data_IF_415227598627
#
_entry.id   IF_415227598627
#
_cell.length_a   1.000
_cell.length_b   1.000
_cell.length_c   1.000
_cell.angle_alpha   90.00
_cell.angle_beta   90.00
_cell.angle_gamma   90.00
#
_symmetry.space_group_name_H-M   'P 1'
#
loop_
_entity.id
_entity.type
_entity.pdbx_description
1 polymer ?
#
# COMPACT_ATOMS: atom_id res chain seq x y z
N UNK A 1 36.83 30.41 25.82
CA UNK A 1 36.53 31.62 24.99
C UNK A 1 37.35 31.46 23.71
N UNK A 2 35.98 30.90 22.85
CA UNK A 2 35.85 30.29 21.61
C UNK A 2 36.67 31.04 20.26
N UNK A 3 38.08 30.57 19.94
CA UNK A 3 38.71 31.07 19.25
C UNK A 3 38.17 30.80 17.48
N UNK A 4 36.55 30.82 17.30
CA UNK A 4 36.23 30.45 15.54
C UNK A 4 35.78 31.82 15.31
N UNK A 5 36.79 32.74 15.27
CA UNK A 5 36.05 33.83 14.62
C UNK A 5 36.86 33.91 12.90
N UNK A 6 37.33 32.85 13.11
CA UNK A 6 37.49 32.58 11.56
C UNK A 6 37.03 31.56 10.46
N UNK A 7 35.84 30.42 11.05
CA UNK A 7 35.25 29.49 10.48
C UNK A 7 34.70 30.29 9.20
N UNK A 8 34.53 29.88 7.64
CA UNK A 8 34.26 30.12 7.14
C UNK A 8 32.50 30.30 6.52
N UNK A 9 32.43 29.12 7.35
CA UNK A 9 30.68 29.06 7.37
C UNK A 9 30.18 30.25 7.84
N UNK A 10 30.50 31.04 8.69
CA UNK A 10 30.12 32.18 9.10
C UNK A 10 29.92 33.54 8.48
N UNK A 11 30.61 33.69 7.16
CA UNK A 11 30.41 34.27 6.35
C UNK A 11 28.92 33.46 5.46
N UNK A 12 28.55 32.62 5.56
CA UNK A 12 27.24 32.35 4.38
C UNK A 12 26.39 33.02 4.62
N UNK A 13 25.76 33.71 3.72
CA UNK A 13 24.65 34.33 3.58
C UNK A 13 23.57 33.63 4.46
N UNK A 14 22.48 33.87 5.07
CA UNK A 14 20.99 33.57 5.26
C UNK A 14 20.08 32.64 4.45
N UNK A 15 20.40 33.26 3.18
CA UNK A 15 19.97 32.47 2.19
C UNK A 15 20.47 31.13 2.11
N UNK A 16 22.03 31.38 1.93
CA UNK A 16 22.80 29.89 1.82
C UNK A 16 22.72 29.13 3.39
N UNK A 17 22.54 29.33 4.01
CA UNK A 17 22.34 28.25 5.56
C UNK A 17 21.14 28.28 5.46
N UNK A 18 19.85 28.92 4.73
CA UNK A 18 18.62 28.05 4.61
C UNK A 18 19.10 27.35 3.88
N UNK A 19 19.16 27.72 2.85
CA UNK A 19 19.67 26.05 1.61
C UNK A 19 20.33 25.04 2.01
N UNK A 20 21.00 25.34 2.72
CA UNK A 20 21.59 24.36 3.42
C UNK A 20 20.97 22.92 4.81
N UNK A 21 20.19 24.17 5.72
CA UNK A 21 19.53 23.74 6.44
C UNK A 21 18.11 22.71 5.92
N UNK A 22 17.96 23.22 4.88
CA UNK A 22 16.72 22.58 4.04
C UNK A 22 17.02 21.70 3.49
N UNK A 23 18.50 21.17 2.91
CA UNK A 23 19.00 19.80 2.31
C UNK A 23 19.44 19.30 3.50
N UNK A 24 19.74 19.44 4.62
CA UNK A 24 20.21 18.75 5.79
C UNK A 24 18.96 18.36 6.96
N UNK A 25 18.28 18.96 7.00
CA UNK A 25 17.20 18.47 7.78
C UNK A 25 16.07 18.19 6.75
N UNK A 26 16.53 16.70 6.49
CA UNK A 26 15.53 15.70 5.98
C UNK A 26 14.42 15.17 7.43
N UNK A 27 13.39 14.55 7.26
CA UNK A 27 12.82 13.57 8.02
C UNK A 27 14.00 13.09 9.35
N UNK A 28 13.23 13.06 10.25
CA UNK A 28 14.26 13.02 11.44
C UNK A 28 13.16 11.42 11.87
N UNK A 29 14.12 10.65 12.05
CA UNK A 29 13.30 8.84 12.73
C UNK A 29 14.15 8.82 13.81
N UNK A 30 13.15 8.62 14.92
CA UNK A 30 13.91 9.06 16.61
C UNK A 30 13.09 7.90 16.88
N UNK A 31 13.56 6.82 17.72
CA UNK A 31 13.55 5.61 17.90
C UNK A 31 13.92 6.38 20.00
N UNK A 32 12.26 6.61 20.65
CA UNK A 32 11.54 6.52 21.88
C UNK A 32 12.40 5.90 23.28
N UNK A 33 12.16 4.63 22.86
CA UNK A 33 13.02 3.52 23.24
C UNK A 33 14.86 4.03 23.73
N UNK A 34 15.46 4.06 22.49
CA UNK A 34 16.90 4.81 22.84
C UNK A 34 17.07 6.38 22.82
N UNK A 35 16.10 7.01 23.44
CA UNK A 35 16.21 7.95 23.85
C UNK A 35 17.29 8.90 24.48
N UNK A 36 17.65 7.80 25.57
CA UNK A 36 19.07 8.05 26.86
C UNK A 36 19.86 8.30 26.03
N UNK A 37 20.21 7.71 24.52
CA UNK A 37 21.56 7.75 23.67
C UNK A 37 20.71 8.60 22.44
N UNK A 38 19.68 8.73 21.99
CA UNK A 38 19.36 8.89 20.97
C UNK A 38 19.57 10.68 20.20
N UNK A 39 20.26 10.43 18.98
CA UNK A 39 20.28 11.89 18.65
C UNK A 39 19.42 13.03 18.68
N UNK A 40 19.73 13.87 19.19
CA UNK A 40 19.30 15.09 19.32
C UNK A 40 18.24 15.56 17.66
N UNK A 41 17.74 15.87 17.21
CA UNK A 41 16.85 16.17 16.09
C UNK A 41 17.53 17.51 15.43
N UNK A 42 17.98 16.85 14.04
CA UNK A 42 19.28 17.47 13.22
C UNK A 42 18.69 19.20 13.33
N UNK A 43 17.39 19.46 13.36
CA UNK A 43 16.56 21.14 13.38
C UNK A 43 17.12 21.48 14.78
N UNK A 44 17.03 20.85 16.15
CA UNK A 44 17.59 21.37 17.40
C UNK A 44 18.89 21.03 17.35
N UNK A 45 19.83 20.77 16.62
CA UNK A 45 21.09 20.41 16.51
C UNK A 45 21.90 21.54 15.59
N UNK A 46 21.22 21.81 14.79
CA UNK A 46 21.65 23.26 14.01
C UNK A 46 21.33 24.02 14.65
N UNK A 47 20.26 24.54 15.53
CA UNK A 47 19.43 25.79 16.36
C UNK A 47 20.43 25.56 17.49
N UNK A 48 21.41 24.60 17.77
CA UNK A 48 22.62 24.97 19.10
C UNK A 48 23.58 24.84 18.81
N UNK A 49 23.98 25.13 17.45
CA UNK A 49 25.66 25.61 17.15
C UNK A 49 25.75 26.61 17.09
N UNK A 50 25.32 28.13 16.76
CA UNK A 50 25.51 29.11 17.50
C UNK A 50 23.92 30.27 17.42
N UNK A 51 23.74 31.50 18.00
CA UNK A 51 22.78 32.31 18.21
C UNK A 51 22.24 32.40 16.93
N UNK A 52 23.41 33.05 15.63
CA UNK A 52 22.85 33.20 14.15
C UNK A 52 22.08 32.16 13.79
N UNK A 53 22.39 31.03 13.46
CA UNK A 53 21.43 29.71 13.44
C UNK A 53 20.48 29.65 14.01
N UNK A 54 20.23 29.37 15.10
CA UNK A 54 19.12 29.72 16.07
C UNK A 54 18.02 30.27 15.30
N UNK A 55 18.41 32.04 15.38
CA UNK A 55 17.67 33.15 14.80
C UNK A 55 17.13 32.41 13.24
N UNK A 56 18.05 32.11 12.73
CA UNK A 56 17.38 31.61 11.21
C UNK A 56 16.94 30.76 11.33
N UNK A 57 16.98 29.41 11.58
CA UNK A 57 16.19 28.41 12.60
C UNK A 57 14.65 29.08 12.87
N UNK A 58 14.85 29.79 13.59
CA UNK A 58 13.24 30.22 14.45
C UNK A 58 12.32 30.94 13.04
N UNK A 59 13.12 31.26 12.23
CA UNK A 59 12.61 32.43 11.61
C UNK A 59 12.33 32.22 10.45
N UNK A 60 12.27 30.78 10.29
CA UNK A 60 11.89 29.85 8.83
C UNK A 60 11.22 28.78 8.91
N UNK A 61 9.32 28.96 9.06
CA UNK A 61 8.78 28.06 9.57
C UNK A 61 8.60 26.69 8.62
N UNK A 62 8.98 26.88 7.40
CA UNK A 62 9.20 25.59 6.42
C UNK A 62 10.47 24.39 7.25
N UNK A 63 10.76 24.78 7.75
CA UNK A 63 12.15 24.21 8.42
C UNK A 63 11.82 23.16 9.91
N UNK A 64 10.21 24.09 10.08
CA UNK A 64 9.91 23.18 11.66
C UNK A 64 8.35 23.18 11.04
N UNK A 65 7.95 22.39 9.56
CA UNK A 65 6.98 21.82 9.18
C UNK A 65 7.18 20.73 8.60
N UNK A 66 8.78 20.15 8.56
CA UNK A 66 9.02 18.90 8.15
C UNK A 66 8.86 17.48 9.38
N UNK A 67 8.32 16.96 8.82
CA UNK A 67 7.86 15.88 10.62
C UNK A 67 8.99 14.91 10.87
N UNK A 68 8.79 14.92 11.75
CA UNK A 68 9.55 14.38 12.90
C UNK A 68 8.53 12.45 12.71
N UNK A 69 9.78 11.26 12.06
CA UNK A 69 8.89 10.07 12.61
C UNK A 69 9.50 9.45 13.76
N UNK A 70 8.57 9.93 14.83
CA UNK A 70 8.50 8.99 16.61
C UNK A 70 8.32 7.60 16.38
N UNK A 71 9.17 6.58 16.28
CA UNK A 71 9.00 5.30 16.66
C UNK A 71 8.87 4.86 18.32
N UNK A 72 7.83 4.07 18.56
CA UNK A 72 7.71 3.67 20.14
C UNK A 72 7.85 1.86 19.99
N UNK A 73 9.27 1.46 20.07
CA UNK A 73 9.03 -0.22 20.30
C UNK A 73 8.95 -0.70 22.06
N UNK A 74 8.02 -1.76 22.04
CA UNK A 74 8.20 -2.29 23.17
C UNK A 74 8.88 -3.82 22.68
N UNK A 75 9.78 -3.79 23.46
CA UNK A 75 10.52 -5.62 23.48
C UNK A 75 9.72 -5.69 24.41
N UNK A 76 10.00 -6.03 25.48
CA UNK A 76 9.81 -6.74 26.53
C UNK A 76 9.24 -6.60 27.85
N UNK A 77 8.56 -6.98 28.48
CA UNK A 77 7.64 -6.82 29.91
C UNK A 77 9.06 -6.08 31.01
N UNK A 78 9.70 -6.29 31.23
CA UNK A 78 11.10 -6.71 31.70
C UNK A 78 12.08 -5.62 31.08
N UNK A 79 12.06 -4.71 29.93
CA UNK A 79 13.44 -4.11 29.38
C UNK A 79 13.05 -2.93 29.97
N UNK A 80 13.91 -2.50 30.64
CA UNK A 80 14.85 -0.87 31.01
C UNK A 80 14.91 -0.54 29.83
N UNK A 81 14.26 1.17 29.55
CA UNK A 81 13.66 1.66 30.63
C UNK A 81 11.64 0.93 30.35
N UNK A 82 10.81 1.13 31.63
CA UNK A 82 9.84 1.06 31.67
C UNK A 82 8.46 1.41 30.72
N UNK A 83 7.52 1.34 30.93
CA UNK A 83 6.80 2.13 29.98
C UNK A 83 5.92 3.67 29.90
N UNK A 84 5.96 3.75 31.45
CA UNK A 84 6.24 5.06 32.25
C UNK A 84 7.19 5.92 32.18
N UNK A 85 8.25 5.27 32.10
CA UNK A 85 9.64 6.08 32.17
C UNK A 85 9.73 6.30 30.70
N UNK A 86 9.05 5.51 29.29
CA UNK A 86 9.37 6.02 28.04
C UNK A 86 8.16 7.00 27.48
N UNK A 87 7.06 6.93 28.28
CA UNK A 87 5.99 8.11 28.45
C UNK A 87 6.19 9.26 29.04
N UNK A 88 7.14 9.30 29.86
CA UNK A 88 7.57 10.59 30.77
C UNK A 88 8.52 10.91 29.21
N UNK A 89 9.72 10.42 28.57
CA UNK A 89 10.16 10.37 27.80
C UNK A 89 9.85 10.80 26.20
N UNK A 90 9.13 10.65 26.06
CA UNK A 90 8.30 11.11 24.72
C UNK A 90 7.91 12.55 25.10
N UNK A 91 6.73 12.38 26.33
CA UNK A 91 6.15 13.62 26.75
C UNK A 91 7.29 14.93 26.62
N UNK A 92 8.57 14.56 27.31
CA UNK A 92 9.40 15.60 27.22
C UNK A 92 9.90 16.19 25.86
N UNK A 93 10.37 15.16 25.24
CA UNK A 93 10.69 15.48 23.83
C UNK A 93 9.27 15.85 23.16
N UNK A 94 8.30 15.87 23.17
CA UNK A 94 7.39 17.01 22.48
C UNK A 94 6.97 18.06 23.20
N UNK A 95 7.10 18.09 24.16
CA UNK A 95 7.83 19.66 25.08
C UNK A 95 8.78 20.39 24.54
N UNK A 96 9.93 19.74 24.21
CA UNK A 96 10.66 20.83 23.43
C UNK A 96 10.76 20.92 21.76
N UNK A 97 10.00 20.01 21.46
CA UNK A 97 9.25 20.17 19.76
C UNK A 97 8.14 20.91 19.74
N UNK A 98 7.69 21.81 20.11
CA UNK A 98 6.19 22.17 20.45
C UNK A 98 5.24 22.72 19.02
N UNK A 99 5.69 23.09 17.96
CA UNK A 99 5.90 23.07 17.08
C UNK A 99 5.81 22.04 15.66
N UNK A 100 6.54 21.19 15.90
CA UNK A 100 6.76 20.23 14.57
C UNK A 100 5.60 19.18 14.68
N UNK A 101 5.27 18.80 13.72
CA UNK A 101 4.06 17.93 12.96
C UNK A 101 4.56 16.53 13.49
N UNK A 102 4.19 15.66 14.07
CA UNK A 102 4.64 14.09 14.00
C UNK A 102 3.82 13.07 13.47
N UNK A 103 4.98 12.29 13.00
CA UNK A 103 4.19 10.60 12.43
C UNK A 103 4.56 9.81 13.66
N UNK A 104 3.94 9.46 14.16
CA UNK A 104 4.09 8.50 15.46
C UNK A 104 3.86 6.74 14.74
N UNK A 105 4.68 6.15 15.19
CA UNK A 105 4.61 5.04 15.38
C UNK A 105 4.93 4.16 16.69
N UNK A 106 3.57 3.16 16.99
CA UNK A 106 3.40 2.08 18.27
C UNK A 106 3.54 0.68 17.86
N UNK A 107 4.83 0.13 18.07
CA UNK A 107 4.85 -1.09 17.88
C UNK A 107 5.13 -2.05 18.87
N UNK A 108 4.51 -2.82 19.25
CA UNK A 108 4.81 -3.70 20.75
C UNK A 108 5.26 -5.27 20.10
N UNK A 109 6.31 -5.73 20.36
CA UNK A 109 6.47 -7.44 20.36
C UNK A 109 5.46 -8.69 21.43
N UNK A 110 5.08 -7.24 22.32
CA UNK A 110 4.39 -8.00 23.16
C UNK A 110 2.65 -7.89 22.65
N UNK A 111 2.43 -9.29 22.54
CA UNK A 111 1.07 -9.07 22.89
C UNK A 111 -0.02 -9.14 23.58
N UNK A 112 -1.09 -7.98 23.97
CA UNK A 112 -2.02 -8.27 25.11
C UNK A 112 -1.51 -7.39 26.71
N UNK A 113 -0.89 -6.27 26.83
CA UNK A 113 -0.11 -5.73 28.02
C UNK A 113 -0.75 -4.28 28.11
N UNK A 114 -2.49 -4.11 28.58
CA UNK A 114 -2.79 -3.34 28.58
C UNK A 114 -2.59 -1.65 29.22
N UNK A 115 -1.84 -2.18 30.52
CA UNK A 115 -1.37 -1.08 31.48
C UNK A 115 -0.34 -0.47 31.07
N UNK A 116 0.95 -1.72 29.79
CA UNK A 116 1.35 -0.80 29.11
C UNK A 116 1.50 0.21 28.16
N UNK A 117 0.10 0.41 27.60
CA UNK A 117 -0.40 1.63 26.81
C UNK A 117 -0.93 2.83 27.12
N UNK A 118 -1.78 2.48 28.55
CA UNK A 118 -2.32 3.72 28.79
C UNK A 118 -1.79 5.06 29.03
N UNK A 119 -0.20 5.30 29.56
CA UNK A 119 0.10 6.42 29.81
C UNK A 119 -0.02 7.37 28.19
N UNK A 120 0.48 5.94 27.24
CA UNK A 120 0.62 6.93 25.82
C UNK A 120 -0.09 7.45 25.12
N UNK A 121 -1.38 6.54 25.51
CA UNK A 121 -2.79 6.98 25.16
C UNK A 121 -2.93 8.44 25.62
N UNK A 122 -3.17 8.69 26.96
CA UNK A 122 -3.20 10.30 27.18
C UNK A 122 -2.15 11.49 26.42
N UNK A 123 -1.03 10.91 26.23
CA UNK A 123 0.14 11.77 25.57
C UNK A 123 -0.67 11.98 24.34
N UNK A 124 -1.27 11.08 23.34
CA UNK A 124 -1.56 10.87 22.18
C UNK A 124 -2.65 12.18 21.97
N UNK A 125 -3.80 12.08 23.48
CA UNK A 125 -4.94 13.23 23.56
C UNK A 125 -4.16 14.57 23.69
N UNK A 126 -3.05 14.68 24.48
CA UNK A 126 -2.51 15.62 24.84
C UNK A 126 -1.51 16.89 23.78
N UNK A 127 -1.17 15.81 22.96
CA UNK A 127 -0.68 16.47 21.71
C UNK A 127 -1.49 16.19 20.55
N UNK A 128 -2.72 16.16 20.24
CA UNK A 128 -3.64 16.00 19.87
C UNK A 128 -3.20 16.60 18.53
N UNK A 129 -2.93 17.96 18.51
CA UNK A 129 -2.89 18.83 17.32
C UNK A 129 -1.61 18.30 16.45
N UNK A 130 -0.89 17.76 16.59
CA UNK A 130 0.56 17.57 16.41
C UNK A 130 0.73 16.60 15.32
N UNK A 131 -0.16 15.68 15.65
CA UNK A 131 -0.03 14.20 14.75
C UNK A 131 -0.77 14.80 13.88
N UNK A 132 0.04 14.30 12.85
CA UNK A 132 -0.41 13.96 11.24
C UNK A 132 -0.79 12.81 10.75
N UNK A 133 0.27 11.76 10.86
CA UNK A 133 0.10 10.18 10.62
C UNK A 133 0.19 9.20 12.50
N UNK A 134 -0.73 8.88 12.54
CA UNK A 134 -1.07 7.77 13.87
C UNK A 134 -1.12 5.89 13.29
N UNK A 135 0.26 5.25 13.63
CA UNK A 135 0.42 3.72 13.15
C UNK A 135 0.40 3.21 14.52
N UNK A 136 -0.92 2.56 14.54
CA UNK A 136 -0.38 0.99 15.52
C UNK A 136 0.46 -0.27 15.12
N UNK A 137 0.94 -0.47 15.44
CA UNK A 137 1.60 -1.22 14.38
C UNK A 137 1.26 -2.86 15.18
N UNK A 138 2.06 -4.03 15.42
CA UNK A 138 1.30 -5.19 15.39
C UNK A 138 1.17 -5.77 17.45
N UNK A 139 0.51 -6.38 17.95
CA UNK A 139 0.18 -6.40 18.84
C UNK A 139 -0.46 -5.48 20.02
N UNK A 140 -0.79 -4.17 19.55
CA UNK A 140 -2.01 -2.70 20.34
C UNK A 140 -2.83 -3.40 20.23
N UNK A 141 -3.32 -3.43 21.65
CA UNK A 141 -4.66 -3.76 21.70
C UNK A 141 -5.66 -2.88 22.99
N UNK A 142 -6.76 -2.90 22.07
CA UNK A 142 -7.48 -1.39 22.81
C UNK A 142 -8.29 -2.45 23.89
N UNK A 143 -8.23 -1.95 24.99
CA UNK A 143 -9.17 -2.63 26.20
C UNK A 143 -10.25 -2.38 26.80
N UNK A 144 -9.88 -0.94 26.74
CA UNK A 144 -10.75 -0.31 27.61
C UNK A 144 -11.70 0.55 26.30
N UNK A 145 -13.12 1.13 26.62
CA UNK A 145 -13.34 2.51 26.12
C UNK A 145 -12.54 3.76 26.05
N UNK A 146 -11.92 3.63 24.61
CA UNK A 146 -10.80 4.67 24.44
C UNK A 146 -11.30 5.80 23.46
N UNK A 147 -11.36 6.93 23.90
CA UNK A 147 -11.46 8.29 23.55
C UNK A 147 -10.23 9.00 23.07
N UNK A 148 -9.98 8.84 21.81
CA UNK A 148 -8.89 9.63 21.24
C UNK A 148 -9.52 10.92 19.97
N UNK A 149 -8.97 11.82 20.45
CA UNK A 149 -9.21 12.88 19.98
C UNK A 149 -7.93 13.72 19.32
N UNK A 150 -7.56 13.03 18.29
CA UNK A 150 -6.43 13.56 17.15
C UNK A 150 -6.63 14.63 16.51
N UNK A 151 -6.69 16.00 16.76
CA UNK A 151 -7.72 17.11 15.77
C UNK A 151 -6.88 16.93 14.51
N UNK A 152 -5.50 17.09 14.33
CA UNK A 152 -4.93 17.50 12.97
C UNK A 152 -4.39 16.10 11.94
N UNK A 153 -4.64 14.88 12.73
CA UNK A 153 -4.15 13.77 12.29
C UNK A 153 -4.90 13.17 10.57
N UNK A 154 -4.28 13.20 9.82
CA UNK A 154 -4.66 12.63 8.43
C UNK A 154 -4.56 11.59 7.69
N UNK A 155 -3.77 10.77 8.73
CA UNK A 155 -3.80 9.79 8.27
C UNK A 155 -3.59 8.64 9.70
N UNK A 156 -4.22 7.31 9.60
CA UNK A 156 -4.33 6.15 10.31
C UNK A 156 -4.18 4.82 10.20
N UNK A 157 -3.14 4.21 10.71
CA UNK A 157 -2.48 3.03 10.21
C UNK A 157 -2.88 2.23 11.73
N UNK A 158 -3.34 1.04 11.38
CA UNK A 158 -4.00 0.17 12.11
C UNK A 158 -3.50 -1.65 11.43
N UNK A 159 -2.33 -1.85 12.18
CA UNK A 159 -1.29 -3.20 11.90
C UNK A 159 -1.67 -4.24 12.54
N UNK A 160 -2.67 -5.07 12.33
CA UNK A 160 -2.29 -6.60 13.34
C UNK A 160 -2.95 -6.17 14.95
N UNK A 161 -3.96 -5.10 15.29
CA UNK A 161 -4.48 -4.81 16.53
C UNK A 161 -5.43 -5.25 16.80
N UNK A 162 -5.83 -5.78 18.04
CA UNK A 162 -7.14 -6.27 18.62
C UNK A 162 -8.10 -5.33 19.41
N UNK A 163 -8.94 -5.03 18.95
CA UNK A 163 -10.20 -4.04 19.17
C UNK A 163 -10.83 -5.22 20.44
N UNK A 164 -11.05 -5.05 21.72
CA UNK A 164 -11.91 -5.77 23.00
C UNK A 164 -13.28 -5.33 23.18
N UNK A 165 -13.14 -4.02 23.17
CA UNK A 165 -14.22 -3.00 23.23
C UNK A 165 -14.14 -2.16 22.08
N UNK A 166 -15.06 -1.30 22.55
CA UNK A 166 -15.46 -0.10 21.42
C UNK A 166 -14.35 1.00 21.69
N UNK A 167 -14.01 1.99 20.74
CA UNK A 167 -13.07 3.07 20.78
C UNK A 167 -13.23 3.65 19.42
N UNK A 168 -13.34 5.05 20.24
CA UNK A 168 -13.42 6.32 19.42
C UNK A 168 -12.68 7.01 19.06
N UNK A 169 -12.05 6.93 17.57
CA UNK A 169 -10.96 7.75 17.52
C UNK A 169 -11.60 9.02 16.32
N UNK A 170 -11.48 9.92 17.07
CA UNK A 170 -12.05 11.54 16.02
C UNK A 170 -11.55 12.22 15.78
N UNK A 171 -10.75 12.28 14.35
CA UNK A 171 -10.15 12.85 13.98
C UNK A 171 -10.86 14.18 12.68
N UNK A 172 -10.88 14.80 12.81
CA UNK A 172 -12.39 15.94 11.93
C UNK A 172 -10.98 15.62 10.56
N UNK A 173 -9.99 15.67 10.45
CA UNK A 173 -9.26 16.24 9.58
C UNK A 173 -8.86 14.76 8.89
N UNK A 174 -9.05 13.28 9.44
CA UNK A 174 -8.73 12.18 9.14
C UNK A 174 -9.11 11.52 7.23
N UNK A 175 -8.45 11.88 6.60
CA UNK A 175 -8.30 11.67 5.18
C UNK A 175 -8.08 9.86 4.59
N UNK A 176 -7.11 9.35 5.36
CA UNK A 176 -6.33 7.69 5.45
C UNK A 176 -6.82 6.83 6.08
N UNK A 177 -6.83 5.97 5.57
CA UNK A 177 -6.69 4.66 6.80
C UNK A 177 -6.66 3.38 5.98
N UNK A 178 -5.58 2.87 6.62
CA UNK A 178 -4.98 1.92 6.54
C UNK A 178 -4.86 0.57 7.75
N UNK A 179 -5.49 -0.43 7.09
CA UNK A 179 -5.67 -1.65 8.13
C UNK A 179 -5.49 -2.89 7.52
N UNK A 180 -4.38 -3.38 8.15
CA UNK A 180 -3.70 -4.50 8.36
C UNK A 180 -4.37 -5.28 8.94
N UNK A 181 -4.60 -6.73 8.98
CA UNK A 181 -5.05 -8.30 9.66
C UNK A 181 -5.96 -7.67 11.07
N UNK A 182 -6.88 -6.17 10.83
CA UNK A 182 -7.03 -6.07 11.91
C UNK A 182 -8.37 -6.83 12.69
N UNK A 183 -8.52 -7.50 14.02
CA UNK A 183 -9.35 -8.08 14.11
C UNK A 183 -10.41 -7.25 14.92
N UNK A 184 -11.69 -7.63 14.53
CA UNK A 184 -12.89 -6.77 15.36
C UNK A 184 -13.04 -5.31 14.91
N UNK A 185 -12.79 -4.81 14.06
CA UNK A 185 -12.51 -3.65 13.39
C UNK A 185 -13.51 -2.94 13.56
N UNK A 186 -14.85 -3.55 12.79
CA UNK A 186 -16.20 -2.27 12.73
C UNK A 186 -16.60 -1.83 13.60
N UNK A 187 -17.75 -2.29 14.41
CA UNK A 187 -18.50 -1.65 15.60
C UNK A 187 -17.84 -1.08 16.66
N UNK A 188 -16.60 -1.67 16.28
CA UNK A 188 -15.55 -1.64 17.81
C UNK A 188 -14.32 -0.26 17.23
N UNK A 189 -14.46 0.36 15.94
CA UNK A 189 -13.81 1.62 16.27
C UNK A 189 -14.80 2.48 15.08
N UNK A 190 -15.26 3.41 16.22
CA UNK A 190 -15.98 4.82 15.87
C UNK A 190 -15.31 5.84 15.43
N UNK A 191 -14.45 5.32 14.13
CA UNK A 191 -13.89 6.69 13.32
C UNK A 191 -15.54 7.29 12.16
N UNK A 192 -15.36 8.34 12.00
CA UNK A 192 -16.14 9.04 11.15
C UNK A 192 -15.55 8.74 9.45
N UNK A 193 -16.25 7.31 8.84
CA UNK A 193 -16.07 7.05 8.03
C UNK A 193 -16.42 7.89 6.31
N UNK A 194 -17.28 8.38 6.91
CA UNK A 194 -17.92 9.04 5.81
C UNK A 194 -17.01 10.28 5.35
N UNK A 195 -15.97 10.67 6.13
CA UNK A 195 -15.20 11.75 5.66
C UNK A 195 -13.95 11.63 4.66
N UNK A 196 -13.53 9.85 4.80
CA UNK A 196 -12.66 9.16 3.99
C UNK A 196 -12.37 9.24 2.79
N UNK A 197 -11.49 10.05 2.26
CA UNK A 197 -10.83 9.80 1.00
C UNK A 197 -9.96 8.48 0.44
N UNK A 198 -9.42 7.92 1.19
CA UNK A 198 -8.44 6.91 0.97
C UNK A 198 -8.76 5.59 2.26
N UNK A 199 -8.93 4.48 1.41
CA UNK A 199 -8.81 2.95 2.39
C UNK A 199 -8.59 2.02 1.83
N UNK A 200 -7.36 1.62 2.50
CA UNK A 200 -6.47 0.35 2.17
C UNK A 200 -6.93 -0.83 3.07
N UNK A 201 -7.30 -1.72 3.03
CA UNK A 201 -7.32 -2.97 3.71
C UNK A 201 -6.69 -4.38 3.08
N UNK A 202 -6.02 -4.50 4.32
CA UNK A 202 -5.02 -5.70 3.74
C UNK A 202 -5.34 -7.00 4.85
N UNK A 203 -5.84 -7.88 4.37
CA UNK A 203 -6.23 -9.18 5.33
C UNK A 203 -5.73 -10.49 4.81
N UNK A 204 -4.60 -11.31 5.28
CA UNK A 204 -4.20 -12.21 5.20
C UNK A 204 -4.89 -13.15 5.62
N UNK A 205 -5.80 -13.14 6.25
CA UNK A 205 -6.40 -14.15 6.81
C UNK A 205 -7.87 -13.75 6.70
N UNK A 206 -9.14 -14.88 6.89
CA UNK A 206 -10.19 -14.66 6.85
C UNK A 206 -10.86 -13.95 8.31
N UNK A 207 -10.40 -12.71 8.12
CA UNK A 207 -10.98 -11.64 9.93
C UNK A 207 -11.50 -10.86 9.54
N UNK A 208 -12.28 -10.52 8.27
CA UNK A 208 -13.46 -10.04 7.66
C UNK A 208 -14.26 -10.74 6.87
N UNK A 209 -15.84 -10.13 7.77
CA UNK A 209 -16.95 -10.59 6.50
C UNK A 209 -17.30 -10.37 5.37
N UNK A 210 -17.85 -10.34 4.54
CA UNK A 210 -18.56 -9.59 3.49
C UNK A 210 -19.55 -8.87 4.05
N UNK A 211 -20.48 -9.10 4.77
CA UNK A 211 -21.21 -7.97 5.51
C UNK A 211 -20.34 -6.82 6.22
N UNK A 212 -19.30 -7.05 6.80
CA UNK A 212 -19.08 -5.94 7.68
C UNK A 212 -18.13 -4.88 6.67
N UNK A 213 -17.23 -5.54 5.23
CA UNK A 213 -16.90 -5.07 4.08
C UNK A 213 -17.89 -3.97 3.81
N UNK A 214 -19.22 -4.53 3.23
CA UNK A 214 -20.64 -3.97 2.52
C UNK A 214 -20.60 -2.58 3.55
N UNK A 215 -20.88 -3.02 4.75
CA UNK A 215 -21.31 -1.92 5.75
C UNK A 215 -20.04 -0.89 5.46
N UNK A 216 -18.80 -1.44 5.20
CA UNK A 216 -17.45 -0.35 5.80
C UNK A 216 -17.34 0.85 4.58
N UNK A 217 -17.63 -0.08 3.31
CA UNK A 217 -18.06 1.20 1.90
C UNK A 217 -19.05 1.70 1.63
N UNK A 218 -20.62 0.84 2.77
CA UNK A 218 -21.54 1.96 2.20
C UNK A 218 -21.38 3.00 3.13
N UNK A 219 -20.68 3.35 4.13
CA UNK A 219 -20.22 4.74 5.09
C UNK A 219 -19.43 5.11 4.65
N UNK A 220 -18.48 5.05 3.42
CA UNK A 220 -17.04 5.70 3.02
C UNK A 220 -17.79 6.16 2.25
N UNK A 221 -18.80 7.25 1.35
CA UNK A 221 -19.24 7.54 1.07
C UNK A 221 -18.20 8.72 -0.16
N UNK A 222 -17.40 9.38 0.68
CA UNK A 222 -16.28 9.93 0.11
C UNK A 222 -15.25 9.57 -0.49
N UNK A 223 -15.27 8.45 -0.99
CA UNK A 223 -13.90 7.33 -1.24
C UNK A 223 -13.98 7.99 -2.57
N UNK A 224 -12.17 8.36 -2.94
CA UNK A 224 -11.29 8.36 -4.09
C UNK A 224 -11.14 7.20 -4.85
N UNK A 225 -10.16 6.93 -3.68
CA UNK A 225 -8.62 5.61 -3.21
C UNK A 225 -9.13 4.50 -2.05
N UNK A 226 -9.71 3.54 -3.47
CA UNK A 226 -9.80 1.97 -2.22
C UNK A 226 -8.63 0.66 -2.89
N UNK A 227 -7.99 0.12 -2.03
CA UNK A 227 -7.58 -0.75 -2.13
C UNK A 227 -7.64 -1.78 -1.17
N UNK A 228 -8.30 -2.60 -1.61
CA UNK A 228 -8.27 -4.26 -1.00
C UNK A 228 -8.05 -5.26 -1.40
N UNK A 229 -6.91 -5.82 -0.75
CA UNK A 229 -6.27 -7.13 -1.12
C UNK A 229 -6.69 -8.33 0.59
N UNK A 230 -7.75 -8.93 0.51
CA UNK A 230 -8.34 -9.45 1.35
C UNK A 230 -8.93 -11.03 1.08
N UNK A 231 -8.70 -11.97 2.29
CA UNK A 231 -9.45 -13.02 2.52
C UNK A 231 -11.13 -12.59 3.69
N UNK A 232 -12.20 -12.71 2.32
CA UNK A 232 -13.67 -12.49 2.63
C UNK A 232 -14.28 -13.94 2.94
N UNK A 233 -14.89 -13.77 4.34
CA UNK A 233 -15.93 -14.71 4.69
C UNK A 233 -17.02 -14.79 4.48
N UNK A 234 -18.06 -15.23 4.12
CA UNK A 234 -19.34 -15.99 4.20
C UNK A 234 -19.77 -15.37 2.37
N UNK A 235 -19.41 -16.96 1.48
CA UNK A 235 -19.33 -16.87 0.44
C UNK A 235 -21.18 -16.64 -0.49
N UNK A 236 -21.91 -17.32 0.77
CA UNK A 236 -23.28 -17.25 0.43
C UNK A 236 -23.86 -15.51 0.46
N UNK A 237 -23.24 -14.72 0.77
CA UNK A 237 -23.91 -13.29 1.08
C UNK A 237 -24.02 -12.38 -0.52
N UNK A 238 -25.02 -12.00 -0.48
CA UNK A 238 -25.58 -11.30 -1.83
C UNK A 238 -25.56 -9.96 -1.41
N UNK A 239 -24.44 -9.23 -1.83
CA UNK A 239 -24.31 -7.92 -1.33
C UNK A 239 -25.49 -7.20 -2.32
N UNK A 240 -26.27 -5.83 -1.83
CA UNK A 240 -26.93 -5.16 -2.61
C UNK A 240 -26.27 -3.63 -3.04
N UNK A 241 -26.85 -3.11 -4.38
CA UNK A 241 -25.97 -2.52 -4.94
C UNK A 241 -25.12 -1.33 -3.78
N UNK A 242 -24.22 -0.75 -4.56
CA UNK A 242 -23.63 0.38 -3.58
C UNK A 242 -22.77 1.33 -4.25
N UNK A 243 -23.34 2.11 -4.52
CA UNK A 243 -22.73 3.42 -5.02
C UNK A 243 -21.29 4.26 -4.62
N UNK A 244 -20.41 4.56 -4.83
CA UNK A 244 -19.33 5.07 -5.15
C UNK A 244 -18.72 6.13 -5.56
N UNK A 245 -19.63 7.08 -5.91
CA UNK A 245 -20.07 7.92 -6.80
C UNK A 245 -18.34 9.04 -7.19
N UNK A 246 -17.18 8.71 -5.98
CA UNK A 246 -16.46 9.58 -6.12
C UNK A 246 -15.02 8.81 -6.34
N UNK A 247 -15.49 7.18 -6.55
CA UNK A 247 -13.69 6.22 -6.74
C UNK A 247 -13.64 6.35 -7.59
N UNK A 248 -12.21 7.01 -8.03
CA UNK A 248 -11.65 7.20 -9.45
C UNK A 248 -10.43 6.01 -9.55
N UNK A 249 -9.66 5.34 -8.07
CA UNK A 249 -8.74 4.41 -7.90
C UNK A 249 -9.84 3.32 -7.70
N UNK A 250 -9.57 2.23 -8.09
CA UNK A 250 -9.85 0.76 -7.62
C UNK A 250 -8.47 0.15 -7.52
N UNK A 251 -7.75 -1.20 -6.43
CA UNK A 251 -7.41 -1.67 -6.61
C UNK A 251 -8.06 -3.06 -5.39
N UNK A 252 -7.77 -4.37 -6.49
CA UNK A 252 -8.74 -5.31 -5.54
C UNK A 252 -7.38 -6.67 -5.69
N UNK A 253 -7.40 -7.38 -4.91
CA UNK A 253 -6.89 -8.64 -4.45
C UNK A 253 -7.03 -8.92 -4.23
N UNK A 254 -8.36 -10.20 -4.52
CA UNK A 254 -9.09 -11.12 -3.47
C UNK A 254 -8.33 -12.60 -3.69
N UNK A 255 -8.03 -12.77 -2.29
CA UNK A 255 -7.09 -14.00 -2.60
C UNK A 255 -8.26 -15.38 -2.06
N UNK A 256 -9.54 -15.52 -1.87
CA UNK A 256 -9.79 -16.28 -1.91
C UNK A 256 -11.07 -16.89 -2.79
N UNK A 257 -11.12 -15.51 -3.94
CA UNK A 257 -11.72 -15.61 -4.92
C UNK A 257 -13.51 -14.94 -4.39
N UNK A 258 -13.65 -14.82 -3.36
CA UNK A 258 -15.32 -14.57 -2.60
C UNK A 258 -15.72 -13.40 -3.03
N UNK A 259 -14.72 -11.54 -3.23
CA UNK A 259 -15.23 -10.79 -3.72
C UNK A 259 -15.48 -11.58 -5.15
N UNK A 260 -14.83 -11.74 -6.38
CA UNK A 260 -15.14 -12.03 -7.45
C UNK A 260 -16.53 -12.67 -7.86
N UNK A 261 -16.67 -13.90 -7.31
CA UNK A 261 -17.76 -14.60 -7.27
C UNK A 261 -19.11 -14.56 -6.65
N UNK A 262 -19.02 -13.11 -5.73
CA UNK A 262 -20.32 -12.21 -5.54
C UNK A 262 -20.88 -11.23 -6.43
N UNK A 263 -19.75 -11.50 -7.33
CA UNK A 263 -19.95 -10.16 -8.70
C UNK A 263 -19.94 -9.14 -8.55
N UNK A 264 -18.40 -8.43 -7.69
CA UNK A 264 -17.99 -7.67 -7.16
C UNK A 264 -18.90 -6.30 -8.22
N UNK A 265 -18.42 -6.55 -9.54
CA UNK A 265 -18.52 -5.29 -10.32
C UNK A 265 -19.97 -5.31 -11.21
N UNK A 266 -21.02 -5.78 -10.63
CA UNK A 266 -22.52 -6.12 -10.39
C UNK A 266 -22.81 -4.77 -9.64
N UNK A 267 -22.36 -5.24 -7.79
CA UNK A 267 -23.16 -4.36 -6.88
C UNK A 267 -22.37 -2.99 -6.51
N UNK A 268 -20.85 -3.18 -6.84
CA UNK A 268 -20.41 -2.15 -6.47
C UNK A 268 -19.62 -1.36 -7.79
N UNK A 269 -21.31 -0.15 -7.67
CA UNK A 269 -21.15 1.25 -9.03
C UNK A 269 -20.40 2.21 -8.51
N UNK A 270 -19.36 2.29 -9.62
CA UNK A 270 -18.40 3.27 -9.95
C UNK A 270 -18.20 4.05 -10.81
N UNK A 271 -19.23 4.70 -11.35
CA UNK A 271 -19.91 5.80 -12.56
C UNK A 271 -18.59 6.81 -12.67
N UNK A 272 -17.25 7.24 -12.21
CA UNK A 272 -16.16 7.86 -12.03
C UNK A 272 -14.69 7.46 -11.99
N UNK A 273 -14.58 5.82 -12.21
CA UNK A 273 -13.60 5.16 -11.95
C UNK A 273 -12.90 5.18 -12.98
N UNK A 274 -11.54 6.03 -13.17
CA UNK A 274 -10.57 6.13 -13.71
C UNK A 274 -9.39 4.66 -13.98
N UNK A 275 -9.25 4.38 -12.79
CA UNK A 275 -8.34 3.21 -12.79
C UNK A 275 -8.61 2.29 -11.50
N UNK A 276 -8.40 0.69 -12.49
CA UNK A 276 -8.38 -0.11 -11.98
C UNK A 276 -7.33 -1.38 -12.17
N UNK A 277 -7.31 -1.53 -10.72
CA UNK A 277 -6.19 -2.60 -10.61
C UNK A 277 -6.55 -3.97 -10.03
N UNK A 278 -6.61 -4.99 -10.73
CA UNK A 278 -7.08 -6.38 -10.30
C UNK A 278 -5.69 -7.35 -10.49
N UNK A 279 -6.03 -8.22 -9.13
CA UNK A 279 -4.79 -9.14 -8.98
C UNK A 279 -6.12 -10.47 -8.53
N UNK A 280 -6.09 -11.94 -9.52
CA UNK A 280 -6.33 -13.17 -9.90
C UNK A 280 -5.64 -13.50 -8.65
N UNK A 281 -6.39 -14.62 -8.22
CA UNK A 281 -5.31 -16.02 -7.70
C UNK A 281 -6.27 -17.21 -7.72
N UNK A 282 -5.88 -17.65 -8.84
CA UNK A 282 -5.98 -18.69 -9.47
C UNK A 282 -5.69 -20.13 -8.46
N UNK A 283 -6.42 -20.34 -7.43
CA UNK A 283 -5.98 -22.01 -7.21
C UNK A 283 -6.37 -23.32 -8.17
N UNK A 284 -5.77 -23.91 -8.44
CA UNK A 284 -5.41 -24.68 -9.26
C UNK A 284 -6.92 -25.70 -10.31
N UNK A 285 -7.61 -25.30 -9.57
CA UNK A 285 -9.14 -25.64 -10.20
C UNK A 285 -9.60 -24.79 -11.37
N UNK A 286 -10.57 -25.15 -12.29
CA UNK A 286 -10.25 -25.14 -13.75
C UNK A 286 -10.74 -23.72 -14.18
N UNK A 287 -10.26 -23.01 -15.24
CA UNK A 287 -10.30 -21.84 -16.17
C UNK A 287 -11.20 -21.31 -16.35
N UNK A 288 -12.69 -22.18 -15.77
CA UNK A 288 -14.19 -21.51 -16.07
C UNK A 288 -14.30 -20.36 -15.32
N UNK A 289 -13.80 -20.54 -13.89
CA UNK A 289 -14.45 -19.17 -12.87
C UNK A 289 -13.70 -18.32 -13.38
N UNK A 290 -12.52 -17.71 -13.58
CA UNK A 290 -11.52 -16.89 -13.93
C UNK A 290 -12.31 -16.31 -15.36
N UNK A 291 -12.66 -17.35 -16.13
CA UNK A 291 -13.12 -16.66 -17.76
C UNK A 291 -14.67 -15.94 -17.62
N UNK A 292 -15.51 -16.38 -16.41
CA UNK A 292 -16.14 -15.55 -15.83
C UNK A 292 -16.64 -14.23 -15.61
N UNK A 293 -15.28 -14.42 -14.37
CA UNK A 293 -14.72 -13.02 -13.84
C UNK A 293 -14.54 -11.89 -14.99
N UNK A 294 -13.65 -12.73 -15.57
CA UNK A 294 -13.40 -11.67 -16.60
C UNK A 294 -14.25 -11.30 -18.18
N UNK A 295 -15.37 -11.90 -17.85
CA UNK A 295 -16.41 -11.61 -18.53
C UNK A 295 -17.17 -10.14 -18.10
N UNK A 296 -17.76 -10.77 -17.08
CA UNK A 296 -17.92 -9.80 -16.20
C UNK A 296 -17.62 -8.52 -15.93
N UNK A 297 -15.79 -8.41 -15.34
CA UNK A 297 -15.05 -7.38 -15.49
C UNK A 297 -15.20 -6.40 -17.85
N UNK A 298 -15.00 -7.31 -18.14
CA UNK A 298 -15.49 -6.53 -19.77
C UNK A 298 -16.77 -6.36 -20.20
N UNK A 299 -18.03 -7.03 -19.54
CA UNK A 299 -18.90 -6.40 -19.44
C UNK A 299 -19.15 -4.51 -18.62
N UNK A 300 -18.35 -4.83 -17.78
CA UNK A 300 -18.30 -3.52 -16.85
C UNK A 300 -17.25 -2.53 -17.49
N UNK A 301 -16.34 -2.69 -18.15
CA UNK A 301 -14.96 -2.17 -18.81
C UNK A 301 -16.16 -1.20 -20.32
N UNK A 302 -17.36 -1.91 -20.88
CA UNK A 302 -17.58 -1.66 -21.74
C UNK A 302 -19.04 -0.48 -21.19
N UNK A 303 -19.27 -0.73 -20.46
CA UNK A 303 -20.31 0.34 -19.54
C UNK A 303 -19.84 1.86 -18.67
N UNK A 304 -18.58 1.60 -18.81
CA UNK A 304 -18.08 2.94 -17.94
C UNK A 304 -16.70 3.82 -19.17
N UNK A 305 -17.35 4.56 -19.51
CA UNK A 305 -16.62 5.65 -20.18
C UNK A 305 -15.54 6.39 -19.74
N UNK A 306 -15.48 6.30 -18.10
CA UNK A 306 -14.78 7.46 -17.68
C UNK A 306 -13.36 6.37 -17.03
N UNK A 307 -13.62 5.09 -17.63
CA UNK A 307 -12.44 4.27 -17.64
C UNK A 307 -10.90 4.65 -18.00
N UNK A 308 -9.78 5.21 -17.87
CA UNK A 308 -8.63 5.92 -18.54
C UNK A 308 -7.99 4.42 -18.62
N UNK A 309 -7.56 3.43 -17.67
CA UNK A 309 -6.71 2.26 -17.25
C UNK A 309 -7.06 1.18 -16.88
N UNK A 310 -6.70 -0.13 -16.96
CA UNK A 310 -7.25 -1.26 -16.87
C UNK A 310 -5.81 -2.27 -16.29
N UNK A 311 -5.23 -2.53 -15.49
CA UNK A 311 -4.12 -3.35 -15.01
C UNK A 311 -4.71 -4.82 -14.55
N UNK A 312 -4.27 -5.97 -14.84
CA UNK A 312 -4.35 -7.19 -14.94
C UNK A 312 -3.49 -8.06 -13.89
N UNK A 313 -3.43 -8.23 -13.24
CA UNK A 313 -2.58 -9.31 -12.36
C UNK A 313 -3.33 -10.71 -12.15
N UNK A 314 -2.21 -11.81 -12.64
CA UNK A 314 -3.05 -13.08 -12.80
C UNK A 314 -1.55 -13.95 -12.44
N UNK A 315 -2.15 -14.17 -11.34
CA UNK A 315 -0.83 -14.90 -9.77
C UNK A 315 -1.79 -16.40 -10.02
N UNK A 316 -1.10 -17.19 -11.08
CA UNK A 316 -1.01 -19.48 -10.71
C UNK A 316 0.26 -19.58 -10.15
N UNK A 317 -0.75 -19.95 -8.31
CA UNK A 317 0.33 -20.26 -7.63
C UNK A 317 -0.87 -21.73 -6.71
N UNK A 318 -0.19 -22.40 -6.15
CA UNK A 318 -1.07 -23.63 -5.49
C UNK A 318 -0.74 -22.84 -3.95
N UNK A 319 -2.19 -23.22 -3.00
CA UNK A 319 -2.40 -22.52 -2.16
C UNK A 319 -2.06 -21.90 -0.76
N UNK A 320 -0.29 -23.01 -1.14
CA UNK A 320 0.34 -23.16 0.32
C UNK A 320 1.52 -21.82 0.18
N UNK A 321 2.03 -21.49 -0.61
CA UNK A 321 3.28 -19.92 -0.80
C UNK A 321 2.51 -18.63 -1.05
N UNK A 322 1.21 -18.69 -0.86
CA UNK A 322 1.14 -17.23 -1.07
C UNK A 322 1.92 -16.09 0.05
N UNK A 323 2.19 -16.79 1.28
CA UNK A 323 2.79 -15.57 2.04
C UNK A 323 4.35 -15.41 1.53
N UNK A 324 4.78 -16.74 0.76
CA UNK A 324 6.52 -16.26 0.46
C UNK A 324 6.61 -15.37 -1.04
N UNK A 325 5.27 -15.04 -1.77
CA UNK A 325 5.35 -14.27 -2.78
C UNK A 325 5.51 -13.11 -2.18
N UNK A 326 5.23 -12.55 -1.13
CA UNK A 326 5.13 -11.01 -0.67
C UNK A 326 6.61 -11.64 0.24
N UNK A 327 7.45 -12.24 0.70
CA UNK A 327 8.83 -12.35 1.38
C UNK A 327 9.71 -12.08 0.59
N UNK A 328 9.60 -12.51 -0.81
CA UNK A 328 10.53 -12.08 -2.02
C UNK A 328 10.41 -10.88 -3.10
N UNK A 329 10.65 -9.99 -3.38
CA UNK A 329 10.90 -9.17 -3.83
C UNK A 329 10.06 -9.61 -5.58
N UNK A 330 8.88 -9.37 -5.70
CA UNK A 330 8.39 -9.31 -6.83
C UNK A 330 8.75 -8.31 -7.98
N UNK A 331 9.38 -8.29 -8.47
CA UNK A 331 10.48 -7.24 -9.69
C UNK A 331 9.02 -6.81 -10.53
N UNK A 332 8.00 -5.30 -9.91
CA UNK A 332 7.37 -4.88 -10.88
C UNK A 332 7.62 -3.93 -11.75
N UNK A 333 7.48 -4.24 -13.17
CA UNK A 333 7.62 -3.30 -14.19
C UNK A 333 6.44 -2.78 -14.47
N UNK A 334 6.55 -1.40 -13.73
CA UNK A 334 5.56 -0.21 -14.79
C UNK A 334 6.07 0.41 -16.19
N UNK A 335 4.96 0.28 -17.11
CA UNK A 335 5.12 1.22 -18.28
C UNK A 335 3.80 2.14 -18.49
N UNK A 336 4.56 3.24 -18.43
CA UNK A 336 3.52 4.62 -18.25
C UNK A 336 3.25 4.24 -19.82
N UNK A 337 2.51 5.05 -20.57
CA UNK A 337 1.79 4.92 -21.88
C UNK A 337 2.26 6.42 -22.37
N UNK A 338 3.18 6.78 -21.99
CA UNK A 338 4.10 7.95 -22.50
C UNK A 338 5.98 7.23 -22.65
N UNK A 339 6.09 6.93 -23.25
CA UNK A 339 7.54 6.35 -23.68
C UNK A 339 8.38 6.48 -22.55
N UNK A 340 9.39 6.15 -21.69
CA UNK A 340 10.27 6.03 -21.31
C UNK A 340 10.31 4.53 -20.36
N UNK A 341 11.46 3.52 -20.21
CA UNK A 341 11.83 2.73 -19.24
C UNK A 341 12.27 3.29 -18.36
N UNK A 342 12.25 3.18 -17.47
CA UNK A 342 12.91 3.37 -15.86
C UNK A 342 12.90 2.12 -15.32
N UNK A 343 13.91 1.56 -14.98
CA UNK A 343 14.50 0.67 -14.04
C UNK A 343 14.19 1.07 -12.47
N UNK A 344 13.36 1.18 -11.43
CA UNK A 344 13.35 1.43 -10.36
C UNK A 344 14.47 0.39 -9.54
N UNK A 345 15.90 0.80 -9.22
CA UNK A 345 16.74 -0.05 -8.51
C UNK A 345 16.12 0.66 -6.78
N UNK A 346 15.68 -0.14 -6.06
CA UNK A 346 15.40 -0.08 -5.10
C UNK A 346 16.79 -0.93 -4.11
N UNK A 347 17.73 -0.22 -4.42
CA UNK A 347 18.98 -0.76 -3.44
C UNK A 347 18.78 -1.27 -2.29
N UNK A 348 18.86 -2.71 -1.76
CA UNK A 348 18.94 -2.93 -0.72
C UNK A 348 20.14 -4.55 -0.77
N UNK A 349 21.85 -3.96 -0.63
CA UNK A 349 22.28 -4.90 -0.85
C UNK A 349 22.20 -6.37 -0.02
N UNK A 350 22.69 -7.47 -1.03
CA UNK A 350 23.90 -8.26 -0.74
C UNK A 350 23.86 -9.44 -2.25
N UNK A 351 25.02 -9.63 -2.32
CA UNK A 351 26.07 -10.52 -3.26
C UNK A 351 24.96 -11.69 -2.73
N UNK A 352 25.33 -11.84 -4.31
CA UNK A 352 26.28 -12.92 -5.17
C UNK A 352 26.02 -13.58 -6.54
N UNK A 353 26.92 -13.60 -7.36
CA UNK A 353 26.97 -13.31 -8.70
C UNK A 353 27.11 -15.55 -8.91
N UNK A 354 26.49 -16.69 -9.89
CA UNK A 354 27.12 -17.39 -10.92
C UNK A 354 25.77 -18.26 -11.34
N UNK A 355 25.41 -17.89 -12.38
CA UNK A 355 26.12 -18.01 -14.14
C UNK A 355 25.83 -18.40 -15.33
N UNK A 356 26.43 -18.45 -16.21
CA UNK A 356 26.34 -18.38 -18.19
C UNK A 356 25.48 -19.91 -18.20
N UNK A 357 24.59 -19.63 -19.27
CA UNK A 357 24.90 -20.33 -20.35
C UNK A 357 24.06 -19.40 -21.34
N UNK A 358 24.48 -19.79 -22.82
CA UNK A 358 24.62 -18.79 -24.05
C UNK A 358 24.38 -19.80 -25.71
N UNK A 359 23.58 -18.63 -26.63
CA UNK A 359 23.59 -19.10 -27.64
C UNK A 359 22.62 -19.44 -28.01
N UNK A 360 21.90 -20.12 -29.64
CA UNK A 360 21.74 -18.76 -30.73
C UNK A 360 20.58 -19.58 -31.72
N UNK A 361 20.08 -18.59 -32.58
CA UNK A 361 19.44 -19.23 -33.83
C UNK A 361 19.31 -18.06 -34.97
N UNK A 362 19.33 -18.10 -35.84
CA UNK A 362 19.31 -16.67 -36.46
C UNK A 362 18.28 -17.99 -38.06
N UNK A 363 17.42 -17.42 -38.12
CA UNK A 363 16.45 -17.73 -39.97
C UNK A 363 15.57 -19.12 -40.16
N UNK A 364 14.75 -19.01 -39.43
CA UNK A 364 13.53 -19.78 -40.72
C UNK A 364 12.17 -19.33 -40.34
N UNK A 365 12.29 -17.96 -41.02
CA UNK A 365 10.84 -16.88 -41.73
C UNK A 365 10.98 -17.92 -43.42
N UNK A 366 10.74 -19.04 -43.44
CA UNK A 366 9.64 -18.69 -44.56
C UNK A 366 8.90 -20.12 -44.78
N UNK A 367 7.74 -20.14 -45.39
CA UNK A 367 6.02 -21.13 -45.63
C UNK A 367 5.40 -21.61 -44.40
N UNK A 368 4.55 -21.13 -44.12
CA UNK A 368 3.37 -21.26 -43.03
C UNK A 368 2.00 -21.65 -44.50
N UNK A 369 1.25 -22.49 -44.74
CA UNK A 369 -0.12 -22.24 -45.21
C UNK A 369 -1.11 -22.37 -44.54
N UNK A 370 -2.23 -22.68 -44.64
CA UNK A 370 -3.75 -22.46 -44.24
C UNK A 370 -3.60 -23.95 -43.06
N UNK A 371 -4.28 -23.32 -41.75
CA UNK A 371 -4.11 -24.27 -40.81
C UNK A 371 -5.66 -24.44 -40.15
N UNK A 372 -5.87 -25.69 -40.10
CA UNK A 372 -7.44 -25.84 -39.40
C UNK A 372 -7.18 -26.86 -37.76
N UNK A 373 -8.49 -26.22 -37.15
CA UNK A 373 -8.44 -26.49 -35.59
C UNK A 373 -7.49 -27.84 -34.64
N UNK A 374 -6.91 -28.80 -35.73
CA UNK A 374 -6.67 -30.17 -35.01
C UNK A 374 -4.93 -29.70 -35.47
N UNK A 375 -4.46 -28.49 -35.93
CA UNK A 375 -2.98 -28.03 -35.54
C UNK A 375 -2.25 -27.42 -34.42
N UNK A 376 -3.26 -26.87 -33.88
CA UNK A 376 -2.54 -25.79 -32.21
C UNK A 376 -1.80 -26.63 -31.03
N UNK A 377 -1.51 -27.71 -31.38
CA UNK A 377 -1.19 -28.77 -30.02
C UNK A 377 0.44 -28.86 -30.84
N UNK A 378 1.22 -28.38 -32.00
CA UNK A 378 2.52 -28.51 -32.35
C UNK A 378 2.91 -27.42 -31.98
N UNK A 379 2.49 -26.36 -31.64
CA UNK A 379 3.57 -24.69 -31.83
C UNK A 379 4.18 -25.19 -30.09
N UNK A 380 5.38 -24.48 -30.24
CA UNK A 380 6.15 -24.35 -29.33
C UNK A 380 5.80 -22.77 -28.72
N UNK A 381 5.50 -22.95 -27.16
CA UNK A 381 5.10 -21.91 -26.45
C UNK A 381 5.46 -20.52 -26.91
N UNK A 382 6.85 -20.47 -27.20
CA UNK A 382 7.52 -19.17 -27.60
C UNK A 382 7.13 -18.45 -28.91
N UNK A 383 6.62 -19.52 -29.60
CA UNK A 383 6.36 -19.16 -31.10
C UNK A 383 4.72 -18.91 -30.93
N UNK A 384 3.82 -19.53 -30.56
CA UNK A 384 3.01 -19.13 -30.50
C UNK A 384 1.80 -17.67 -29.87
N UNK A 385 2.84 -16.89 -29.09
CA UNK A 385 2.47 -15.40 -28.31
C UNK A 385 2.51 -14.40 -29.95
N UNK A 386 3.73 -14.74 -30.18
CA UNK A 386 3.98 -13.86 -31.34
C UNK A 386 3.61 -14.14 -32.69
N UNK A 387 2.78 -15.25 -32.66
CA UNK A 387 1.97 -15.31 -33.54
C UNK A 387 0.09 -14.55 -33.28
N UNK A 388 -0.07 -14.67 -31.97
CA UNK A 388 -1.20 -14.41 -31.75
C UNK A 388 -1.05 -12.79 -31.56
N UNK A 389 -0.49 -12.30 -31.33
CA UNK A 389 -0.35 -10.69 -31.16
C UNK A 389 0.04 -9.97 -32.82
N UNK A 390 0.53 -10.77 -33.61
CA UNK A 390 0.31 -10.04 -34.71
C UNK A 390 -0.86 -9.89 -35.56
N UNK A 391 -2.00 -10.48 -35.33
CA UNK A 391 -3.23 -10.62 -35.87
C UNK A 391 -4.08 -9.70 -35.00
N UNK A 392 -3.94 -8.95 -33.90
CA UNK A 392 -4.82 -8.09 -33.51
C UNK A 392 -5.01 -7.02 -34.53
N UNK A 393 -6.51 -6.43 -34.52
CA UNK A 393 -6.42 -4.64 -35.28
C UNK A 393 -5.94 -3.65 -33.82
N UNK A 394 -5.93 -2.71 -34.49
CA UNK A 394 -5.74 -1.04 -33.68
C UNK A 394 -6.67 -0.51 -33.83
N UNK A 395 -7.53 0.07 -32.37
CA UNK A 395 -7.95 1.32 -31.39
C UNK A 395 -8.56 0.45 -30.21
N UNK A 396 -8.31 1.61 -29.58
CA UNK A 396 -8.47 2.19 -28.40
C UNK A 396 -8.39 1.03 -27.00
N UNK A 397 -8.28 1.80 -26.09
CA UNK A 397 -7.92 1.45 -24.22
C UNK A 397 -6.86 0.38 -23.68
N UNK A 398 -5.85 0.99 -23.33
CA UNK A 398 -4.37 0.48 -22.79
C UNK A 398 -4.57 -0.67 -22.10
N UNK A 399 -4.74 -1.98 -21.71
CA UNK A 399 -4.44 -2.95 -20.91
C UNK A 399 -3.73 -3.78 -20.63
N UNK A 400 -2.49 -3.21 -19.54
CA UNK A 400 -1.50 -3.93 -19.00
C UNK A 400 -1.73 -5.09 -18.05
N UNK A 401 -1.36 -6.42 -18.85
CA UNK A 401 -1.52 -7.73 -17.93
C UNK A 401 0.11 -8.26 -17.84
N UNK A 402 0.05 -8.32 -16.49
CA UNK A 402 1.30 -8.81 -16.03
C UNK A 402 0.92 -10.31 -15.27
N UNK A 403 1.97 -10.98 -15.73
CA UNK A 403 1.03 -12.91 -15.27
C UNK A 403 2.83 -13.89 -14.79
N UNK A 404 2.17 -14.16 -14.02
CA UNK A 404 3.25 -14.94 -12.97
C UNK A 404 2.74 -16.41 -13.32
N UNK A 405 3.71 -17.10 -13.98
CA UNK A 405 3.06 -18.55 -14.28
C UNK A 405 4.18 -19.53 -14.23
N UNK A 406 3.67 -20.60 -13.75
CA UNK A 406 4.56 -21.65 -13.17
C UNK A 406 4.22 -22.84 -14.42
N UNK A 407 5.38 -23.14 -14.59
CA UNK A 407 5.68 -24.11 -16.12
C UNK A 407 4.41 -24.84 -16.86
N UNK A 408 3.81 -24.99 -15.85
CA UNK A 408 2.85 -26.11 -15.92
C UNK A 408 1.27 -25.52 -16.29
N UNK A 409 1.53 -24.37 -16.36
CA UNK A 409 0.05 -23.73 -15.96
C UNK A 409 0.08 -22.62 -17.56
N UNK A 410 0.67 -22.66 -17.93
CA UNK A 410 0.58 -21.98 -19.43
C UNK A 410 -0.43 -22.10 -20.30
N UNK A 411 -0.62 -23.31 -20.69
CA UNK A 411 -2.58 -23.28 -21.06
C UNK A 411 -3.41 -22.44 -20.50
N UNK A 412 -3.40 -22.79 -19.27
CA UNK A 412 -4.60 -22.16 -18.70
C UNK A 412 -4.87 -20.54 -18.63
N UNK A 413 -3.88 -19.88 -18.86
CA UNK A 413 -3.47 -18.69 -19.45
C UNK A 413 -4.16 -18.06 -20.42
N UNK A 414 -3.43 -19.26 -21.57
CA UNK A 414 -3.44 -18.81 -22.81
C UNK A 414 -5.35 -19.03 -23.12
N UNK A 415 -6.48 -19.76 -22.76
CA UNK A 415 -7.75 -20.15 -22.23
C UNK A 415 -8.21 -18.58 -21.91
N UNK A 416 -7.57 -18.44 -20.70
CA UNK A 416 -7.88 -16.69 -19.60
C UNK A 416 -7.93 -15.05 -21.47
N UNK A 417 -6.43 -15.38 -21.94
CA UNK A 417 -6.14 -14.34 -22.70
C UNK A 417 -7.48 -14.56 -23.64
N UNK A 418 -7.73 -15.84 -23.76
CA UNK A 418 -8.31 -15.64 -25.29
C UNK A 418 -10.48 -15.34 -24.72
N UNK A 419 -10.38 -15.87 -23.81
CA UNK A 419 -11.37 -15.40 -23.03
C UNK A 419 -11.61 -13.34 -23.11
N UNK A 420 -10.73 -12.79 -23.14
CA UNK A 420 -10.88 -11.48 -22.16
C UNK A 420 -10.54 -10.71 -23.48
N UNK A 421 -9.82 -11.52 -24.56
CA UNK A 421 -9.62 -10.71 -26.15
C UNK A 421 -10.94 -11.17 -26.73
N UNK A 422 -11.87 -11.81 -26.73
CA UNK A 422 -12.82 -12.21 -27.44
C UNK A 422 -14.34 -11.61 -26.74
N UNK A 423 -14.39 -10.74 -25.85
CA UNK A 423 -15.33 -10.40 -25.03
C UNK A 423 -15.29 -8.84 -24.88
N UNK A 424 -13.77 -8.26 -25.25
CA UNK A 424 -13.68 -6.95 -25.85
C UNK A 424 -13.26 -6.98 -27.11
N UNK A 425 -14.46 -5.35 -27.41
CA UNK A 425 -14.25 -4.65 -29.20
C UNK A 425 -12.93 -4.33 -29.01
N UNK A 426 -12.10 -4.31 -28.39
CA UNK A 426 -10.88 -3.20 -28.30
C UNK A 426 -9.20 -3.91 -28.39
N UNK A 427 -8.44 -3.12 -28.61
CA UNK A 427 -6.57 -3.60 -28.67
C UNK A 427 -6.21 -3.93 -27.85
N UNK A 428 -5.73 -5.27 -27.52
CA UNK A 428 -5.32 -5.07 -26.26
C UNK A 428 -3.42 -5.12 -26.20
N UNK A 429 -2.63 -4.47 -25.29
CA UNK A 429 -1.95 -4.20 -25.29
C UNK A 429 -1.13 -4.83 -23.97
N UNK A 430 -0.79 -6.69 -24.36
CA UNK A 430 -0.25 -7.47 -23.48
C UNK A 430 0.78 -7.45 -23.43
N UNK A 431 1.47 -6.92 -22.02
CA UNK A 431 3.01 -6.86 -21.64
C UNK A 431 3.25 -8.16 -20.95
N UNK A 432 3.38 -9.50 -21.42
CA UNK A 432 3.85 -10.61 -20.34
C UNK A 432 5.25 -10.55 -19.80
N UNK A 433 5.28 -10.14 -18.81
CA UNK A 433 6.75 -10.67 -18.00
C UNK A 433 6.52 -12.01 -17.03
N UNK A 434 7.35 -12.95 -17.93
CA UNK A 434 7.60 -14.11 -17.27
C UNK A 434 8.54 -13.87 -15.85
N UNK A 435 8.56 -14.00 -14.64
CA UNK A 435 9.52 -14.23 -13.88
C UNK A 435 9.79 -15.67 -13.90
N UNK A 436 11.24 -15.85 -14.06
CA UNK A 436 11.45 -17.06 -13.85
C UNK A 436 12.33 -17.61 -11.91
#
# INVERSE_FOLDING_TARGET
>A
MCTSLLAPIRRLTDDNLIRIFTLVCTPDVIDVSTLAHARTPKILTIAAVCKHWRVIVLSFDHLWNIPIDLTFRLQDFLSIPGPVVLANRLDALLSSLKRIPVRFTMQTELISCPWFQQPFFSLLNMHSSRWKEVSFGPGVTFLEAQHFQLDNMTNLVLNRNLFRQRVAIISPKLASVTIIDVKKFGPFAAIRWSDLTTLTMFYEKELVTMRELVWLLRVCVNLTYLELAVWVSERNFQPTDLFLSNLTHLRLADYDNTLYDSDIFNWLKMPSVEEIQITFFCPTSPPTTVNNQISHLAKFCHKHASLARITLFVCLHTRADISKIYEHQVDVYEVNTNATLRKCDMNLANSDVKGRYSQTLPTLLQQIPRWTSTDLTLIPSSQFLHQFFNRMPYDTFPVDMCMFVDHDLVLGVLEVLQGFVAHCDGSLLIRSYIAY
#
